data_IF_910021313025
#
_entry.id   IF_910021313025
#
_cell.length_a   1.000
_cell.length_b   1.000
_cell.length_c   1.000
_cell.angle_alpha   90.00
_cell.angle_beta   90.00
_cell.angle_gamma   90.00
#
_symmetry.space_group_name_H-M   'P 1'
#
loop_
_entity.id
_entity.type
_entity.pdbx_description
1 polymer ?
#
# COMPACT_ATOMS: atom_id res chain seq x y z
N UNK A 1 -3.97 -10.71 -5.60
CA UNK A 1 -5.27 -10.45 -4.21
C UNK A 1 -6.99 -11.59 -4.83
N UNK A 2 -6.86 -12.45 -3.73
CA UNK A 2 -7.95 -13.34 -4.14
C UNK A 2 -9.29 -12.38 -4.51
N UNK A 3 -9.56 -11.79 -2.90
CA UNK A 3 -10.58 -10.92 -3.47
C UNK A 3 -11.09 -10.34 -3.90
N UNK A 4 -10.14 -9.19 -4.70
CA UNK A 4 -10.48 -8.37 -5.80
C UNK A 4 -10.02 -8.62 -7.01
N UNK A 5 -9.15 -9.69 -7.41
CA UNK A 5 -8.53 -9.89 -8.59
C UNK A 5 -7.16 -9.43 -9.11
N UNK A 6 -6.96 -8.36 -7.84
CA UNK A 6 -5.80 -7.31 -8.31
C UNK A 6 -4.45 -7.98 -8.06
N UNK A 7 -3.79 -7.82 -8.99
CA UNK A 7 -1.99 -8.28 -9.12
C UNK A 7 -1.17 -6.76 -8.18
N UNK A 8 -0.68 -7.89 -7.51
CA UNK A 8 0.22 -6.86 -6.50
C UNK A 8 1.62 -7.10 -6.81
N UNK A 9 2.93 -6.39 -7.27
CA UNK A 9 4.19 -6.27 -7.61
C UNK A 9 4.93 -5.84 -6.80
N UNK A 10 6.09 -6.74 -6.10
CA UNK A 10 7.11 -6.76 -5.17
C UNK A 10 8.56 -5.61 -6.11
N UNK A 11 8.65 -4.09 -5.37
CA UNK A 11 9.12 -2.97 -6.17
C UNK A 11 10.75 -2.40 -4.93
N UNK A 12 11.38 -1.89 -5.43
CA UNK A 12 12.28 -1.86 -4.01
C UNK A 12 11.94 -1.00 -3.26
N UNK A 13 10.23 -0.49 -3.22
CA UNK A 13 9.31 0.26 -2.77
C UNK A 13 8.39 -0.39 -1.57
N UNK A 14 8.55 -1.88 -2.09
CA UNK A 14 7.33 -3.18 -1.69
C UNK A 14 6.13 -3.11 -2.19
N UNK A 15 5.42 -3.74 -2.00
CA UNK A 15 4.35 -4.27 -2.62
C UNK A 15 3.47 -2.85 -3.01
N UNK A 16 2.80 -2.72 -4.45
CA UNK A 16 2.50 -2.01 -5.40
C UNK A 16 1.13 -2.46 -5.87
N UNK A 17 0.17 -2.13 -6.60
CA UNK A 17 -0.61 -2.00 -7.45
C UNK A 17 -0.37 -2.62 -8.60
N UNK A 18 -0.24 -3.48 -9.11
CA UNK A 18 0.34 -3.65 -10.82
C UNK A 18 -0.78 -2.93 -11.66
N UNK A 19 0.39 -2.37 -13.10
CA UNK A 19 -0.46 -1.78 -13.49
C UNK A 19 -1.53 -2.52 -14.40
N UNK A 20 -2.69 -1.88 -15.27
CA UNK A 20 -3.28 -2.96 -16.12
C UNK A 20 -2.24 -3.38 -16.99
N UNK A 21 -3.13 -4.72 -17.16
CA UNK A 21 -2.23 -5.53 -18.37
C UNK A 21 -1.05 -6.26 -17.55
N UNK A 22 -0.28 -5.46 -16.70
CA UNK A 22 1.19 -6.18 -16.29
C UNK A 22 0.92 -7.47 -16.10
N UNK A 23 0.31 -8.48 -15.52
CA UNK A 23 0.17 -9.81 -15.84
C UNK A 23 0.17 -10.74 -16.91
N UNK A 24 -0.40 -10.14 -18.10
CA UNK A 24 -0.75 -9.90 -19.55
C UNK A 24 0.85 -10.25 -20.29
N UNK A 25 1.42 -9.08 -19.33
CA UNK A 25 2.67 -8.40 -20.06
C UNK A 25 3.79 -9.38 -19.94
N UNK A 26 3.75 -9.96 -18.36
CA UNK A 26 4.76 -10.84 -17.96
C UNK A 26 4.59 -12.13 -18.27
N UNK A 27 3.03 -12.63 -18.68
CA UNK A 27 2.87 -13.63 -19.73
C UNK A 27 3.38 -13.61 -21.04
N UNK A 28 3.40 -12.93 -21.29
CA UNK A 28 3.78 -12.44 -22.95
C UNK A 28 5.62 -12.56 -22.96
N UNK A 29 6.44 -11.83 -21.89
CA UNK A 29 7.64 -12.02 -21.57
C UNK A 29 7.90 -13.20 -21.47
N UNK A 30 7.09 -14.33 -20.85
CA UNK A 30 7.15 -15.74 -20.56
C UNK A 30 7.53 -16.34 -21.69
N UNK A 31 6.61 -15.96 -22.73
CA UNK A 31 6.71 -16.94 -24.15
C UNK A 31 7.77 -16.37 -24.85
N UNK A 32 8.08 -15.07 -24.99
CA UNK A 32 9.44 -13.82 -25.51
C UNK A 32 10.42 -14.97 -25.57
N UNK A 33 10.61 -15.38 -24.07
CA UNK A 33 12.05 -16.02 -23.42
C UNK A 33 12.10 -17.15 -23.70
N UNK A 34 11.28 -18.17 -24.17
CA UNK A 34 11.51 -19.53 -24.30
C UNK A 34 11.85 -18.96 -26.03
N UNK A 35 11.25 -18.15 -26.88
CA UNK A 35 11.70 -17.56 -28.03
C UNK A 35 13.49 -17.58 -28.30
N UNK A 36 13.40 -16.61 -26.77
CA UNK A 36 14.96 -16.21 -27.25
C UNK A 36 16.13 -16.88 -27.18
N UNK A 37 15.80 -18.05 -25.89
CA UNK A 37 16.02 -19.57 -25.51
C UNK A 37 16.47 -20.50 -26.71
N UNK A 38 15.80 -20.37 -27.77
CA UNK A 38 15.50 -21.12 -28.54
C UNK A 38 16.69 -20.34 -29.80
N UNK A 39 16.68 -18.90 -30.02
CA UNK A 39 17.62 -18.44 -31.12
C UNK A 39 18.83 -18.77 -30.11
N UNK A 40 19.12 -18.07 -29.14
CA UNK A 40 20.16 -18.70 -28.67
C UNK A 40 21.26 -19.80 -28.52
N UNK A 41 20.18 -21.16 -28.49
CA UNK A 41 20.78 -22.25 -28.67
C UNK A 41 20.93 -22.57 -29.84
N UNK A 42 20.17 -22.11 -31.12
CA UNK A 42 20.52 -22.13 -32.45
C UNK A 42 22.01 -21.85 -33.02
N UNK A 43 22.57 -20.79 -32.01
CA UNK A 43 23.62 -20.11 -32.50
C UNK A 43 24.61 -21.08 -31.92
N UNK A 44 24.95 -21.90 -31.04
CA UNK A 44 25.47 -22.70 -30.41
C UNK A 44 25.49 -23.87 -30.96
N UNK A 45 24.37 -24.54 -30.99
CA UNK A 45 24.13 -25.82 -31.60
C UNK A 45 22.99 -25.80 -32.56
N UNK A 46 23.70 -25.45 -33.72
CA UNK A 46 22.52 -25.48 -35.15
C UNK A 46 21.54 -26.69 -35.54
N UNK A 47 21.80 -27.51 -35.15
CA UNK A 47 21.05 -29.03 -35.46
C UNK A 47 20.46 -29.71 -33.70
N UNK A 48 20.55 -29.22 -33.04
CA UNK A 48 20.17 -29.42 -31.97
C UNK A 48 18.31 -29.82 -31.60
N UNK A 49 17.62 -31.05 -31.90
CA UNK A 49 16.30 -31.03 -31.33
C UNK A 49 15.76 -30.04 -30.74
N UNK A 50 16.30 -29.75 -29.55
CA UNK A 50 15.70 -29.08 -28.19
C UNK A 50 15.37 -27.38 -28.60
N UNK A 51 16.28 -26.84 -30.03
CA UNK A 51 15.38 -25.29 -30.70
C UNK A 51 14.47 -25.99 -31.28
N UNK A 52 13.98 -26.77 -32.17
CA UNK A 52 13.11 -27.31 -32.42
C UNK A 52 11.54 -27.34 -31.74
N UNK A 53 12.00 -27.87 -30.46
CA UNK A 53 11.16 -28.18 -29.65
C UNK A 53 10.69 -26.51 -28.71
N UNK A 54 11.90 -26.37 -28.28
CA UNK A 54 11.46 -24.33 -27.73
C UNK A 54 10.73 -23.50 -28.87
N UNK A 55 11.30 -23.74 -30.06
CA UNK A 55 10.14 -22.81 -30.94
C UNK A 55 8.73 -23.24 -31.06
N UNK A 56 8.43 -24.54 -31.18
CA UNK A 56 7.27 -25.37 -30.95
C UNK A 56 6.33 -24.62 -29.71
N UNK A 57 7.19 -24.67 -28.65
CA UNK A 57 6.57 -24.56 -27.55
C UNK A 57 5.98 -23.14 -27.39
N UNK A 58 7.35 -22.13 -27.88
CA UNK A 58 6.70 -20.51 -27.88
C UNK A 58 5.74 -20.31 -28.86
N UNK A 59 5.63 -20.86 -29.78
CA UNK A 59 4.58 -20.89 -30.90
C UNK A 59 3.20 -21.40 -30.12
N UNK A 60 2.97 -22.32 -29.64
CA UNK A 60 2.16 -23.52 -28.70
C UNK A 60 1.43 -22.35 -27.30
N UNK A 61 2.76 -21.57 -26.78
CA UNK A 61 1.92 -20.79 -25.78
C UNK A 61 1.77 -19.48 -26.14
N UNK A 62 1.86 -18.89 -27.36
CA UNK A 62 1.39 -17.21 -27.85
C UNK A 62 -0.04 -17.29 -27.79
N UNK A 63 -0.60 -18.39 -28.57
CA UNK A 63 -2.70 -17.58 -28.70
C UNK A 63 -3.07 -17.56 -27.02
N UNK A 64 -3.34 -16.20 -26.95
CA UNK A 64 -4.06 -15.42 -25.59
C UNK A 64 -4.86 -16.60 -24.80
N UNK A 65 -5.67 -17.24 -25.64
CA UNK A 65 -6.36 -18.26 -24.53
C UNK A 65 -4.98 -19.03 -23.61
N UNK A 66 -3.87 -19.21 -24.12
CA UNK A 66 -3.10 -20.13 -23.68
C UNK A 66 -2.52 -19.04 -22.97
N UNK A 67 -1.90 -18.20 -23.06
CA UNK A 67 -1.76 -16.90 -21.65
C UNK A 67 -2.70 -16.72 -21.07
N UNK A 68 -4.28 -16.87 -21.06
CA UNK A 68 -4.69 -16.44 -20.13
C UNK A 68 -4.97 -17.81 -18.95
N UNK A 69 -5.12 -18.50 -19.81
CA UNK A 69 -4.87 -20.16 -19.08
C UNK A 69 -3.54 -20.40 -18.28
N UNK A 70 -2.58 -19.91 -18.37
CA UNK A 70 -1.22 -19.34 -17.95
C UNK A 70 -1.41 -18.65 -16.58
N UNK A 71 -1.60 -17.64 -16.68
CA UNK A 71 -2.27 -16.28 -15.54
C UNK A 71 -3.13 -16.99 -14.54
N UNK A 72 -4.24 -17.92 -15.24
CA UNK A 72 -4.91 -18.45 -14.35
C UNK A 72 -4.69 -19.40 -13.57
N UNK A 73 -3.80 -20.25 -14.36
CA UNK A 73 -2.95 -21.39 -13.62
C UNK A 73 -2.25 -20.98 -11.95
N UNK A 74 -0.70 -19.72 -12.96
CA UNK A 74 -0.05 -19.06 -11.60
C UNK A 74 -1.22 -18.40 -10.62
N UNK A 75 -1.95 -18.01 -11.03
CA UNK A 75 -2.85 -17.59 -9.51
C UNK A 75 -3.35 -18.87 -8.55
N UNK A 76 -3.33 -20.19 -9.18
CA UNK A 76 -3.20 -20.87 -7.68
C UNK A 76 -2.05 -21.30 -7.29
N UNK A 77 -1.03 -21.09 -7.52
CA UNK A 77 0.58 -21.48 -7.18
C UNK A 77 0.53 -21.21 -5.56
N UNK A 78 0.94 -22.29 -5.17
CA UNK A 78 1.64 -21.68 -3.59
C UNK A 78 2.56 -20.12 -3.76
N UNK A 79 1.92 -19.40 -2.66
CA UNK A 79 2.60 -18.27 -2.42
C UNK A 79 2.28 -16.99 -3.89
N UNK A 80 1.74 -17.23 -5.21
CA UNK A 80 1.24 -16.66 -5.53
C UNK A 80 0.05 -15.92 -5.40
N UNK A 81 -0.55 -16.52 -4.75
CA UNK A 81 -1.93 -15.76 -4.30
C UNK A 81 -2.23 -15.28 -2.52
N UNK A 82 -2.85 -14.30 -2.00
CA UNK A 82 -2.68 -13.51 -1.09
C UNK A 82 -3.75 -13.39 -0.56
N UNK A 83 -4.93 -13.27 0.36
CA UNK A 83 -5.87 -12.40 0.65
C UNK A 83 -5.27 -11.47 1.18
N UNK A 84 -6.38 -10.52 0.97
CA UNK A 84 -6.36 -8.71 1.37
C UNK A 84 -6.28 -8.55 3.06
N UNK A 85 -6.60 -9.69 3.53
CA UNK A 85 -6.39 -9.47 5.29
C UNK A 85 -5.21 -10.25 5.33
N UNK A 86 -4.33 -10.45 4.80
CA UNK A 86 -2.65 -11.39 4.95
C UNK A 86 -1.98 -9.64 4.89
N UNK A 87 -2.28 -8.39 4.13
CA UNK A 87 -1.76 -7.12 4.10
C UNK A 87 -2.09 -6.13 5.18
N UNK A 88 -1.08 -5.45 5.47
CA UNK A 88 -1.46 -4.53 6.40
C UNK A 88 -2.02 -5.05 7.74
N UNK A 89 -1.63 -6.30 8.16
CA UNK A 89 -1.94 -7.24 9.50
C UNK A 89 -1.88 -6.60 10.76
N UNK A 90 -0.29 -6.36 10.98
CA UNK A 90 0.25 -5.92 12.26
C UNK A 90 0.13 -4.26 12.24
N UNK A 91 -0.54 -3.72 13.57
CA UNK A 91 -1.19 -2.70 13.23
C UNK A 91 -0.32 -1.52 13.86
N UNK A 92 1.14 -2.31 14.29
CA UNK A 92 2.26 -1.88 14.90
C UNK A 92 3.57 -1.77 13.28
N UNK A 93 3.08 -2.06 12.91
CA UNK A 93 4.18 -2.01 11.24
C UNK A 93 3.68 -0.66 10.13
N UNK A 94 4.53 0.40 10.51
CA UNK A 94 4.60 1.41 9.58
C UNK A 94 5.18 1.04 8.34
N UNK A 95 4.54 0.83 7.21
CA UNK A 95 5.49 1.17 5.76
C UNK A 95 5.98 2.84 5.45
N UNK A 96 7.03 3.07 5.60
CA UNK A 96 8.03 4.37 4.91
C UNK A 96 8.63 4.43 3.54
N UNK A 97 8.80 5.46 3.24
CA UNK A 97 9.99 5.56 1.89
C UNK A 97 11.17 4.83 1.83
N UNK A 98 12.09 4.69 2.92
CA UNK A 98 12.62 4.06 2.90
C UNK A 98 12.80 2.55 4.06
N UNK A 99 11.95 1.93 3.92
CA UNK A 99 11.58 0.72 4.84
C UNK A 99 10.33 0.77 5.59
N UNK A 100 10.51 -0.51 6.07
CA UNK A 100 9.20 -0.85 7.60
C UNK A 100 9.63 0.18 8.82
N UNK A 101 8.42 0.22 9.36
CA UNK A 101 8.92 1.14 10.97
C UNK A 101 8.38 -0.08 11.70
N UNK A 102 9.26 -0.72 12.60
CA UNK A 102 8.58 -1.24 13.77
C UNK A 102 8.30 -0.38 15.10
N UNK A 103 7.11 -0.08 15.11
CA UNK A 103 6.16 1.09 16.11
C UNK A 103 6.97 0.52 17.59
N UNK A 104 7.07 -0.65 17.86
CA UNK A 104 6.88 -1.25 19.09
C UNK A 104 8.22 -1.20 19.64
N UNK A 105 9.68 -1.00 18.37
CA UNK A 105 10.81 -0.97 19.27
C UNK A 105 11.60 0.11 18.13
N UNK A 106 11.18 1.29 17.61
CA UNK A 106 11.10 2.29 17.13
C UNK A 106 12.49 1.91 15.77
N UNK A 107 12.64 0.67 15.31
CA UNK A 107 13.24 0.37 14.51
C UNK A 107 12.55 0.04 13.19
N UNK A 108 13.71 0.56 12.08
CA UNK A 108 13.49 0.35 10.59
C UNK A 108 14.17 -0.74 10.18
N UNK A 109 12.99 -1.49 8.99
CA UNK A 109 13.91 -2.80 8.37
C UNK A 109 13.70 -2.38 7.26
N UNK A 110 14.56 -3.72 6.15
CA UNK A 110 14.32 -3.23 4.89
C UNK A 110 13.37 -3.90 4.58
N UNK A 111 12.67 -4.13 3.44
CA UNK A 111 11.64 -4.22 2.63
C UNK A 111 11.99 -5.94 2.07
N UNK A 112 10.96 -6.94 2.50
CA UNK A 112 11.11 -8.00 1.73
C UNK A 112 10.09 -8.40 1.16
N UNK A 113 10.18 -9.56 0.17
CA UNK A 113 8.18 -9.97 -0.09
C UNK A 113 7.79 -10.24 0.47
N UNK A 114 8.62 -10.99 1.73
CA UNK A 114 7.64 -11.99 3.04
C UNK A 114 7.03 -10.21 3.92
N UNK A 115 7.42 -9.52 3.39
CA UNK A 115 6.53 -8.38 4.63
C UNK A 115 5.56 -7.80 3.41
N UNK A 116 4.36 -7.94 4.21
CA UNK A 116 3.11 -7.74 3.43
C UNK A 116 2.37 -6.29 3.64
N UNK A 117 2.92 -5.13 3.37
CA UNK A 117 2.43 -4.34 3.47
C UNK A 117 2.35 -3.39 2.19
N UNK A 118 1.59 -2.72 2.36
CA UNK A 118 1.08 -2.11 1.02
C UNK A 118 0.92 -0.92 0.84
N UNK A 119 0.77 -0.12 2.02
CA UNK A 119 0.39 0.99 2.42
C UNK A 119 1.79 1.96 3.18
N UNK A 120 2.01 2.95 2.83
CA UNK A 120 3.13 3.95 2.68
C UNK A 120 3.09 5.19 3.15
N UNK A 121 3.61 5.72 4.37
CA UNK A 121 3.33 6.98 4.67
C UNK A 121 4.63 7.72 3.89
N UNK A 122 4.47 9.13 3.01
CA UNK A 122 4.98 9.49 2.48
C UNK A 122 6.37 10.44 2.79
N UNK A 123 7.20 9.92 4.14
CA UNK A 123 8.59 10.33 4.64
C UNK A 123 9.49 9.12 4.55
N UNK A 124 10.54 9.50 4.91
CA UNK A 124 11.68 9.01 5.27
C UNK A 124 11.23 8.34 6.95
N UNK A 125 11.83 7.42 8.07
CA UNK A 125 11.88 7.70 8.82
C UNK A 125 13.69 8.17 9.29
N UNK A 126 13.74 8.70 10.15
CA UNK A 126 15.39 9.15 10.32
C UNK A 126 15.13 9.64 12.52
N UNK A 127 15.56 9.10 12.93
CA UNK A 127 15.54 8.70 14.31
C UNK A 127 16.32 9.69 14.68
N UNK A 128 17.04 10.72 14.28
CA UNK A 128 17.86 11.86 14.59
C UNK A 128 16.52 13.15 14.21
N UNK A 129 15.89 13.07 13.22
CA UNK A 129 15.06 13.96 12.96
C UNK A 129 15.08 14.94 13.97
N UNK A 130 15.10 16.28 13.95
CA UNK A 130 14.56 17.17 14.81
C UNK A 130 13.51 18.70 13.77
N UNK A 131 12.54 18.83 14.31
CA UNK A 131 11.78 19.90 13.45
C UNK A 131 10.92 20.78 14.59
N UNK A 132 12.38 21.62 15.07
CA UNK A 132 12.21 23.08 15.90
C UNK A 132 11.08 24.07 15.23
N UNK A 133 10.61 24.35 13.80
CA UNK A 133 9.48 24.84 13.60
C UNK A 133 8.26 24.40 13.55
N UNK A 134 8.23 22.43 13.75
CA UNK A 134 6.95 22.22 14.24
C UNK A 134 6.65 22.86 15.43
N UNK A 135 7.91 22.77 16.51
CA UNK A 135 7.35 22.50 17.93
C UNK A 135 7.31 24.45 18.24
N UNK A 136 7.94 24.70 16.99
CA UNK A 136 7.26 26.28 17.18
C UNK A 136 6.22 26.96 16.89
N UNK A 137 5.20 26.26 16.02
CA UNK A 137 3.94 25.97 15.25
C UNK A 137 3.07 25.45 16.74
N UNK A 138 3.31 24.34 16.59
CA UNK A 138 2.49 23.95 18.27
C UNK A 138 2.57 25.06 19.39
N UNK A 139 3.76 25.71 20.27
CA UNK A 139 3.96 26.32 20.93
C UNK A 139 2.95 27.55 20.76
N UNK A 140 3.01 28.05 19.71
CA UNK A 140 2.33 29.37 19.14
C UNK A 140 0.79 29.38 19.21
N UNK A 141 0.12 27.95 18.29
CA UNK A 141 -1.23 27.89 18.10
C UNK A 141 -1.73 26.88 19.40
N UNK A 142 -0.90 26.41 20.03
CA UNK A 142 -1.69 25.74 21.73
C UNK A 142 -0.47 26.11 22.54
N UNK A 143 -1.15 27.03 23.56
CA UNK A 143 0.37 27.55 24.91
C UNK A 143 -0.19 26.64 25.82
N UNK A 144 -1.02 25.75 25.91
CA UNK A 144 -1.42 24.89 27.14
C UNK A 144 -0.37 23.41 26.63
N UNK A 145 0.30 23.43 27.54
CA UNK A 145 1.21 22.19 27.81
C UNK A 145 0.70 20.73 27.69
N UNK A 146 -0.35 20.89 28.56
CA UNK A 146 -1.45 19.60 28.42
C UNK A 146 -2.03 19.14 27.23
N UNK A 147 -2.40 19.89 26.56
CA UNK A 147 -3.28 19.68 25.51
C UNK A 147 -2.52 19.29 24.32
N UNK A 148 -1.14 19.92 24.52
CA UNK A 148 0.04 19.61 23.28
C UNK A 148 0.78 18.11 23.53
N UNK A 149 0.74 18.13 24.68
CA UNK A 149 1.13 16.24 24.86
C UNK A 149 -0.21 15.33 23.99
N UNK A 150 -1.24 15.67 24.81
CA UNK A 150 -2.75 14.79 23.77
C UNK A 150 -2.24 15.62 22.69
N UNK A 151 -2.10 16.36 21.84
CA UNK A 151 -1.78 16.21 20.34
C UNK A 151 -0.83 15.08 19.83
N UNK A 152 0.56 14.84 20.73
CA UNK A 152 1.25 14.43 20.36
C UNK A 152 0.89 13.07 20.59
N UNK A 153 -0.06 12.38 21.71
CA UNK A 153 -0.09 11.15 21.89
C UNK A 153 -1.27 11.02 20.89
N UNK A 154 -2.48 11.49 20.63
CA UNK A 154 -3.08 11.49 19.15
C UNK A 154 -2.53 11.24 18.01
N UNK A 155 -1.70 11.58 17.10
CA UNK A 155 -0.44 11.70 16.70
C UNK A 155 0.30 10.45 16.91
N UNK A 156 0.47 10.02 17.58
CA UNK A 156 1.31 8.36 17.91
C UNK A 156 0.31 7.54 17.97
N UNK A 157 -0.82 7.74 18.24
CA UNK A 157 -2.03 6.59 17.57
C UNK A 157 -2.19 6.43 16.50
N UNK A 158 -2.16 7.53 15.69
CA UNK A 158 -2.55 7.83 14.74
C UNK A 158 -1.50 7.09 13.40
N UNK A 159 -0.37 6.79 14.19
CA UNK A 159 0.88 6.19 13.78
C UNK A 159 0.33 4.62 13.87
N UNK A 160 -0.47 4.43 14.60
CA UNK A 160 -0.70 2.74 14.30
C UNK A 160 -2.07 2.29 13.94
N UNK A 161 -1.99 1.36 13.43
CA UNK A 161 -3.65 0.51 12.89
C UNK A 161 -4.71 -0.46 13.56
N UNK A 162 -4.27 0.90 15.62
CA UNK A 162 -4.80 0.26 16.40
C UNK A 162 -6.43 1.35 16.17
N UNK A 163 -7.28 0.34 16.26
CA UNK A 163 -9.32 0.68 16.32
C UNK A 163 -9.56 0.63 17.82
N UNK A 164 -9.01 0.43 18.97
CA UNK A 164 -9.24 0.02 20.43
C UNK A 164 -10.11 1.42 21.16
N UNK A 165 -9.66 2.80 20.60
CA UNK A 165 -10.24 4.01 21.20
C UNK A 165 -11.71 4.60 21.28
N UNK A 166 -12.16 3.92 20.17
CA UNK A 166 -13.31 4.37 19.61
C UNK A 166 -13.85 5.50 19.85
N UNK A 167 -12.96 6.68 19.20
CA UNK A 167 -13.11 8.08 19.74
C UNK A 167 -13.42 8.50 18.57
N UNK A 168 -14.26 9.55 18.54
CA UNK A 168 -14.72 10.83 17.71
C UNK A 168 -13.58 12.45 18.39
N UNK A 169 -12.91 12.54 17.47
CA UNK A 169 -12.31 13.19 17.67
C UNK A 169 -12.70 15.52 17.33
N UNK A 170 -12.88 16.24 17.76
CA UNK A 170 -13.73 17.12 17.41
C UNK A 170 -12.21 18.26 17.74
N UNK A 171 -11.90 18.98 16.58
CA UNK A 171 -11.23 20.73 16.82
C UNK A 171 -12.11 21.27 16.55
N UNK A 172 -12.29 22.70 17.63
CA UNK A 172 -13.36 23.72 17.60
C UNK A 172 -12.00 25.02 18.00
N UNK A 173 -13.06 25.93 17.47
CA UNK A 173 -12.45 27.64 18.16
C UNK A 173 -12.41 28.34 17.13
N UNK A 174 -12.40 29.25 17.83
CA UNK A 174 -12.37 30.66 16.54
C UNK A 174 -11.49 30.45 15.60
N UNK A 175 -11.43 30.80 14.85
CA UNK A 175 -10.56 30.84 12.87
C UNK A 175 -9.28 30.82 13.12
N UNK A 176 -7.77 30.69 12.10
CA UNK A 176 -6.64 30.98 12.40
C UNK A 176 -6.44 30.57 12.94
N UNK A 177 -6.41 29.47 14.13
CA UNK A 177 -5.82 28.95 15.03
C UNK A 177 -4.74 27.59 14.84
N UNK A 178 -4.46 27.16 13.53
CA UNK A 178 -3.70 25.88 13.30
C UNK A 178 -4.42 24.76 13.26
N UNK A 179 -5.75 24.56 13.66
CA UNK A 179 -6.44 23.42 13.35
C UNK A 179 -5.99 22.52 11.99
N UNK A 180 -6.23 23.39 11.20
CA UNK A 180 -6.36 22.68 9.59
C UNK A 180 -4.89 22.33 9.64
N UNK A 181 -4.13 23.25 9.42
CA UNK A 181 -2.58 23.14 9.29
C UNK A 181 -2.01 21.97 10.34
N UNK A 182 -2.60 21.63 11.33
CA UNK A 182 -2.09 20.38 12.22
C UNK A 182 -2.40 19.09 11.51
N UNK A 183 -3.88 18.96 11.11
CA UNK A 183 -4.35 17.71 10.87
C UNK A 183 -3.75 17.54 9.11
N UNK A 184 -3.88 18.83 8.54
CA UNK A 184 -3.02 18.29 7.05
C UNK A 184 -1.74 18.01 7.19
N UNK A 185 -1.13 18.35 7.96
CA UNK A 185 0.38 17.82 7.58
C UNK A 185 0.62 16.79 8.75
N UNK A 186 -0.41 16.07 9.55
CA UNK A 186 -0.47 14.64 10.32
C UNK A 186 -1.09 13.75 8.32
N UNK A 187 -2.44 14.07 7.83
CA UNK A 187 -2.49 13.49 6.87
C UNK A 187 -1.26 13.47 5.70
N UNK A 188 -0.51 14.34 5.83
CA UNK A 188 0.34 14.47 4.51
C UNK A 188 1.37 13.36 4.70
N UNK A 189 2.07 13.49 6.84
CA UNK A 189 2.70 12.91 7.00
C UNK A 189 2.71 10.84 6.94
N UNK A 190 1.23 10.94 7.02
CA UNK A 190 0.68 9.52 6.78
C UNK A 190 0.70 8.93 5.45
N UNK A 191 0.21 9.63 4.33
CA UNK A 191 0.27 9.10 3.18
C UNK A 191 -1.08 8.54 2.70
N UNK A 192 -0.58 7.26 2.17
CA UNK A 192 -1.76 5.90 2.13
C UNK A 192 -2.52 5.75 3.35
N UNK A 193 -1.84 6.07 4.68
CA UNK A 193 -2.92 5.39 5.84
C UNK A 193 -3.33 7.12 6.14
N UNK A 194 -3.53 7.58 5.49
CA UNK A 194 -4.95 8.77 5.64
C UNK A 194 -5.62 9.17 4.77
N UNK A 195 -6.98 9.74 5.02
CA UNK A 195 -7.92 9.32 3.77
C UNK A 195 -8.77 11.01 4.43
N UNK A 196 -8.94 11.96 3.45
CA UNK A 196 -9.99 13.09 4.15
C UNK A 196 -11.16 12.52 3.39
N UNK A 197 -12.64 12.47 4.23
CA UNK A 197 -13.82 12.76 3.75
C UNK A 197 -15.17 13.46 4.03
N UNK A 198 -15.91 13.23 3.05
CA UNK A 198 -17.12 14.19 3.34
C UNK A 198 -18.04 14.22 4.78
N UNK A 199 -17.92 15.47 4.92
CA UNK A 199 -18.76 15.72 6.35
C UNK A 199 -20.23 14.85 6.36
N UNK A 200 -20.58 14.84 5.43
CA UNK A 200 -22.04 14.66 5.00
C UNK A 200 -22.09 12.86 5.22
N UNK A 201 -20.71 12.30 5.13
CA UNK A 201 -20.70 10.59 5.40
C UNK A 201 -20.58 10.29 6.96
N UNK A 202 -20.52 11.72 8.24
CA UNK A 202 -20.65 11.16 8.88
C UNK A 202 -22.03 11.61 9.80
N UNK A 203 -22.72 12.65 9.11
CA UNK A 203 -24.35 12.74 9.16
C UNK A 203 -25.06 11.23 9.59
N UNK A 204 -26.29 11.73 9.81
CA UNK A 204 -26.95 11.11 9.74
C UNK A 204 -28.17 11.16 8.43
N UNK A 205 -28.23 10.41 7.48
CA UNK A 205 -28.92 10.25 6.27
C UNK A 205 -29.86 9.35 6.27
N UNK A 206 -31.25 9.34 5.83
CA UNK A 206 -32.16 8.73 5.58
C UNK A 206 -31.87 8.08 4.04
N UNK A 207 -30.49 7.11 4.54
CA UNK A 207 -29.98 6.58 3.14
C UNK A 207 -31.28 4.96 2.98
N UNK A 208 -31.79 5.10 1.82
CA UNK A 208 -32.02 3.28 1.60
C UNK A 208 -31.11 2.11 2.03
N UNK A 209 -31.23 1.32 2.45
CA UNK A 209 -29.99 0.56 2.54
C UNK A 209 -29.60 -0.22 1.04
N UNK A 210 -29.23 0.35 0.91
CA UNK A 210 -28.38 -0.48 -0.63
C UNK A 210 -26.78 -0.43 -0.54
N UNK A 211 -26.76 -1.82 -0.24
CA UNK A 211 -25.04 -1.83 -0.60
C UNK A 211 -24.05 -1.26 0.78
N UNK A 212 -22.85 -2.08 0.38
CA UNK A 212 -21.63 -1.53 1.16
C UNK A 212 -21.37 0.35 0.24
N UNK A 213 -21.45 1.39 0.63
CA UNK A 213 -20.96 2.20 -0.06
C UNK A 213 -19.33 2.49 -0.03
N UNK A 214 -19.30 2.71 -1.34
CA UNK A 214 -17.77 2.40 -2.14
C UNK A 214 -16.93 3.33 -0.91
N UNK A 215 -17.61 4.82 -0.58
CA UNK A 215 -16.71 5.32 0.11
C UNK A 215 -16.02 5.06 1.64
N UNK A 216 -16.94 3.84 2.31
CA UNK A 216 -16.45 3.22 3.28
C UNK A 216 -15.51 2.44 3.04
N UNK A 217 -15.50 1.19 1.73
CA UNK A 217 -14.29 0.22 1.55
C UNK A 217 -13.13 1.31 1.19
N UNK A 218 -12.62 2.41 0.86
CA UNK A 218 -11.90 2.81 0.02
C UNK A 218 -10.97 3.35 1.76
N UNK A 219 -11.78 3.30 3.35
CA UNK A 219 -11.30 3.58 4.76
C UNK A 219 -10.62 2.30 5.18
N UNK A 220 -10.60 1.26 4.60
CA UNK A 220 -10.05 0.39 5.16
C UNK A 220 -8.38 0.16 4.90
N UNK A 221 -7.82 -0.06 6.09
CA UNK A 221 -6.67 -0.20 6.64
C UNK A 221 -5.94 1.62 6.60
N UNK A 222 -7.13 2.90 6.75
CA UNK A 222 -6.44 3.73 7.31
C UNK A 222 -6.40 3.99 8.56
N UNK A 223 -5.69 5.24 9.35
CA UNK A 223 -5.34 5.31 10.16
C UNK A 223 -5.89 6.63 11.05
N UNK A 224 -5.86 7.54 9.96
CA UNK A 224 -6.40 8.80 10.57
C UNK A 224 -7.57 9.04 8.74
N UNK A 225 -8.70 9.55 9.61
CA UNK A 225 -9.75 9.74 8.69
C UNK A 225 -10.33 11.15 9.15
N UNK A 226 -10.29 12.11 8.67
CA UNK A 226 -10.66 13.37 8.70
C UNK A 226 -11.45 14.08 7.69
N UNK A 227 -12.58 15.59 8.36
CA UNK A 227 -13.27 16.01 7.33
C UNK A 227 -13.11 17.48 7.35
#
# INVERSE_FOLDING_TARGET
IYETNDVLVFTAEGWVRAPIGEADNAAKHVVASIASEAADLLKKEPDSSKVKELLRQAQYSSPLQRIEAMIKLAKSEPGMSARLSNFDADPYVLGVQNGILDLRKGALKSVTPSTLVSKRADVNFDPAAICHQFDQFLATVQPDPDVRRLLQQLAGIWLTGLSNLQKLIFFYGLGANGKTTFIELMAWLLGDYSSRIATELLMQHQRSPQGPSPDIVGLKGRRLIYC
#
